data_IF_270608835857
#
_entry.id   IF_270608835857
#
_cell.length_a   1.000
_cell.length_b   1.000
_cell.length_c   1.000
_cell.angle_alpha   90.00
_cell.angle_beta   90.00
_cell.angle_gamma   90.00
#
_symmetry.space_group_name_H-M   'P 1'
#
loop_
_entity.id
_entity.type
_entity.pdbx_description
1 polymer ?
#
# COMPACT_ATOMS: atom_id res chain seq x y z
N UNK A 1 5.43 8.11 5.59
CA UNK A 1 6.38 8.39 5.49
C UNK A 1 6.84 7.58 4.08
N UNK A 2 7.66 8.32 3.53
CA UNK A 2 8.11 6.99 2.33
C UNK A 2 9.33 6.52 2.22
N UNK A 3 9.78 5.34 1.98
CA UNK A 3 11.50 4.27 2.27
C UNK A 3 11.57 4.32 1.42
N UNK A 4 12.87 4.37 0.58
CA UNK A 4 13.75 3.47 -0.38
C UNK A 4 14.13 2.23 0.27
N UNK A 5 13.63 1.24 -0.31
CA UNK A 5 14.24 -0.50 -0.22
C UNK A 5 15.34 -0.46 -1.22
N UNK A 6 16.54 -1.05 -1.25
CA UNK A 6 17.49 -0.76 -2.44
C UNK A 6 17.21 0.02 -3.75
N UNK A 7 16.61 -0.18 -4.26
CA UNK A 7 16.60 0.29 -5.83
C UNK A 7 14.64 0.74 -5.85
N UNK A 8 14.01 0.23 -5.17
CA UNK A 8 12.91 0.72 -4.84
C UNK A 8 12.65 1.81 -4.19
N UNK A 9 11.57 2.47 -5.04
CA UNK A 9 10.65 3.87 -4.20
C UNK A 9 9.33 3.55 -4.55
N UNK A 10 8.74 3.58 -3.15
CA UNK A 10 7.70 4.04 -3.69
C UNK A 10 6.51 5.05 -4.68
N UNK A 11 6.16 4.52 -5.50
CA UNK A 11 5.40 5.84 -7.06
C UNK A 11 4.32 5.71 -6.48
N UNK A 12 4.47 7.33 -6.10
CA UNK A 12 2.78 8.18 -6.01
C UNK A 12 2.28 8.49 -6.98
N UNK A 13 1.28 8.63 -7.26
CA UNK A 13 0.42 9.40 -8.07
C UNK A 13 0.49 10.70 -7.68
N UNK A 14 0.38 11.89 -7.80
CA UNK A 14 0.46 13.44 -7.66
C UNK A 14 -0.40 13.85 -6.47
N UNK A 15 -1.69 13.36 -6.65
CA UNK A 15 -2.59 13.26 -5.95
C UNK A 15 -3.32 12.59 -4.96
N UNK A 16 -2.10 11.48 -4.79
CA UNK A 16 -2.43 10.62 -3.36
C UNK A 16 -2.33 11.56 -1.61
N UNK A 17 -2.87 11.03 -1.07
CA UNK A 17 -2.83 11.50 0.48
C UNK A 17 -2.18 10.23 1.30
N UNK A 18 -1.35 10.87 1.69
CA UNK A 18 -0.41 10.47 3.16
C UNK A 18 -0.62 10.38 4.06
N UNK A 19 -1.15 10.08 5.02
CA UNK A 19 -1.32 10.46 6.55
C UNK A 19 -0.20 10.59 7.15
N UNK A 20 0.18 11.80 8.11
CA UNK A 20 1.01 11.62 9.17
C UNK A 20 1.60 9.98 10.18
N UNK A 21 2.55 9.66 10.31
CA UNK A 21 2.61 8.48 10.81
C UNK A 21 2.27 7.14 9.96
N UNK A 22 1.98 7.36 8.60
CA UNK A 22 1.89 6.32 7.50
C UNK A 22 3.50 5.65 7.85
N UNK A 23 3.67 4.74 7.08
CA UNK A 23 4.98 4.32 6.44
C UNK A 23 4.44 3.78 5.13
N UNK A 24 5.66 3.79 4.07
CA UNK A 24 5.24 2.98 2.61
C UNK A 24 6.58 2.83 2.41
N UNK A 25 6.75 1.39 2.53
CA UNK A 25 7.93 0.93 2.15
C UNK A 25 8.32 0.13 0.91
N UNK A 26 9.65 0.08 -0.14
CA UNK A 26 10.13 -0.71 -0.90
C UNK A 26 9.69 -0.63 -2.28
N UNK A 27 8.68 -2.01 -3.14
CA UNK A 27 7.77 -1.55 -4.54
C UNK A 27 6.37 -1.55 -4.01
N UNK A 28 5.73 -0.84 -4.08
CA UNK A 28 4.53 -0.18 -4.00
C UNK A 28 4.41 0.97 -4.94
N UNK A 29 3.02 0.71 -5.74
CA UNK A 29 2.59 1.46 -6.50
C UNK A 29 1.43 2.17 -5.94
N UNK A 30 1.00 3.58 -5.64
CA UNK A 30 -0.14 4.27 -5.45
C UNK A 30 -0.80 4.89 -6.30
N UNK A 31 -2.20 4.76 -6.70
CA UNK A 31 -2.56 5.15 -8.21
C UNK A 31 -3.46 6.07 -7.71
N UNK A 32 -4.33 7.02 -8.76
CA UNK A 32 -4.72 8.26 -8.70
C UNK A 32 -5.69 8.01 -7.79
N UNK A 33 -5.83 9.42 -6.74
CA UNK A 33 -6.92 9.50 -5.71
C UNK A 33 -7.02 8.42 -4.42
N UNK A 34 -5.82 7.44 -4.94
CA UNK A 34 -5.96 6.63 -3.50
C UNK A 34 -5.17 7.40 -2.20
N UNK A 35 -5.68 6.94 -0.88
CA UNK A 35 -5.48 7.74 0.38
C UNK A 35 -4.70 6.82 1.77
N UNK A 36 -3.77 6.91 1.88
CA UNK A 36 -3.27 6.14 3.02
C UNK A 36 -3.43 6.78 4.25
N UNK A 37 -4.05 6.32 5.36
CA UNK A 37 -4.81 6.89 6.51
C UNK A 37 -3.52 6.99 7.68
N UNK A 38 -3.81 7.53 8.94
CA UNK A 38 -2.69 7.19 10.04
C UNK A 38 -2.17 6.09 10.49
N UNK A 39 -0.92 6.11 10.98
CA UNK A 39 -0.20 4.95 11.66
C UNK A 39 -0.69 3.58 10.21
N UNK A 40 -0.96 3.73 9.27
CA UNK A 40 -0.72 2.44 8.37
C UNK A 40 0.79 2.18 7.88
N UNK A 41 0.97 0.80 7.79
CA UNK A 41 1.97 0.48 6.82
C UNK A 41 2.13 -0.02 5.79
N UNK A 42 2.66 -0.15 4.86
CA UNK A 42 2.58 -0.65 3.46
C UNK A 42 3.99 -0.77 3.24
N UNK A 43 4.30 -2.19 3.23
CA UNK A 43 5.66 -2.85 3.17
C UNK A 43 5.44 -4.23 2.25
N UNK A 44 6.22 -3.38 0.88
CA UNK A 44 6.19 -3.66 -0.17
C UNK A 44 8.02 -4.33 -0.48
N UNK A 45 8.47 -5.33 0.47
CA UNK A 45 9.56 -5.42 0.34
C UNK A 45 10.39 -7.03 0.03
N UNK A 46 9.04 -7.99 0.21
CA UNK A 46 9.22 -9.08 -0.20
C UNK A 46 8.67 -9.17 -2.06
N UNK A 47 7.32 -8.37 -2.15
CA UNK A 47 6.23 -8.49 -3.56
C UNK A 47 6.01 -7.26 -3.58
N UNK A 48 5.94 -7.00 -4.91
CA UNK A 48 4.72 -5.29 -5.05
C UNK A 48 3.35 -5.55 -4.79
N UNK A 49 3.38 -4.60 -4.12
CA UNK A 49 1.92 -3.80 -3.41
C UNK A 49 1.14 -2.71 -4.98
N UNK A 50 0.11 -2.98 -5.39
CA UNK A 50 -0.57 -2.08 -6.36
C UNK A 50 -1.88 -1.56 -5.32
N UNK A 51 -1.83 -0.58 -4.76
CA UNK A 51 -3.38 0.19 -4.22
C UNK A 51 -3.78 1.16 -5.82
N UNK A 52 -5.27 0.35 -5.90
CA UNK A 52 -6.07 1.03 -7.18
C UNK A 52 -6.27 2.35 -6.74
N UNK A 53 -7.05 3.20 -8.34
CA UNK A 53 -7.91 4.38 -7.70
C UNK A 53 -8.74 4.79 -7.16
N UNK A 54 -8.95 5.47 -6.24
CA UNK A 54 -9.83 6.44 -5.22
C UNK A 54 -10.05 4.91 -4.27
N UNK A 55 -9.26 3.92 -4.09
CA UNK A 55 -8.41 3.18 -2.77
C UNK A 55 -8.42 4.16 -1.70
N UNK A 56 -8.80 3.88 -0.33
CA UNK A 56 -8.57 4.00 0.90
C UNK A 56 -7.92 2.98 1.85
N UNK A 57 -6.80 3.02 2.41
CA UNK A 57 -5.96 2.18 3.39
C UNK A 57 -6.22 2.80 4.89
N UNK A 58 -7.03 2.37 5.32
CA UNK A 58 -7.42 3.01 6.85
C UNK A 58 -6.78 3.04 7.78
N UNK A 59 -6.78 3.77 8.70
CA UNK A 59 -5.99 3.83 9.91
C UNK A 59 -5.15 2.49 10.73
N UNK A 60 -4.00 2.44 10.61
CA UNK A 60 -3.17 0.95 11.56
C UNK A 60 -3.50 0.10 10.57
N UNK A 61 -3.85 0.40 9.46
CA UNK A 61 -4.04 -0.92 8.18
C UNK A 61 -2.31 -1.39 8.17
N UNK A 62 -1.88 -2.67 7.59
CA UNK A 62 -1.08 -3.67 7.43
C UNK A 62 -0.99 -4.34 6.30
N UNK A 63 -0.10 -3.47 5.37
CA UNK A 63 -0.04 -4.64 3.59
C UNK A 63 1.17 -5.00 3.44
N UNK A 64 1.58 -6.35 3.71
CA UNK A 64 2.52 -6.92 3.61
C UNK A 64 2.23 -8.28 2.39
N UNK A 65 3.75 -8.76 1.56
CA UNK A 65 3.46 -9.78 0.30
C UNK A 65 4.23 -10.76 1.13
N UNK A 66 4.02 -11.86 0.64
CA UNK A 66 4.63 -12.97 0.47
C UNK A 66 5.63 -13.09 -1.10
N UNK A 67 6.79 -13.55 -0.84
CA UNK A 67 7.67 -13.58 -2.34
C UNK A 67 7.00 -14.42 -3.45
N UNK A 68 6.49 -13.83 -4.31
CA UNK A 68 6.21 -14.34 -5.18
C UNK A 68 4.43 -14.33 -5.58
N UNK A 69 3.49 -13.70 -4.27
CA UNK A 69 2.62 -13.26 -3.67
C UNK A 69 2.21 -11.92 -3.94
N UNK A 70 2.26 -11.17 -5.39
CA UNK A 70 2.09 -9.91 -4.81
C UNK A 70 0.39 -9.53 -4.69
N UNK A 71 0.01 -7.83 -3.44
CA UNK A 71 -0.90 -7.50 -3.46
C UNK A 71 -1.66 -6.64 -4.15
N UNK A 72 -2.65 -6.42 -4.57
CA UNK A 72 -3.18 -5.98 -5.78
C UNK A 72 -4.84 -5.51 -5.22
N UNK A 73 -5.41 -3.93 -5.31
CA UNK A 73 -6.56 -3.38 -4.78
C UNK A 73 -6.98 -3.02 -6.09
N UNK A 74 -6.52 -2.98 -7.51
CA UNK A 74 -7.23 -2.50 -8.53
C UNK A 74 -8.22 -3.68 -9.30
N UNK A 75 -7.88 -4.71 -8.43
CA UNK A 75 -9.39 -5.86 -9.28
C UNK A 75 -10.12 -5.86 -7.84
N UNK A 76 -11.76 -5.95 -7.79
CA UNK A 76 -12.37 -5.93 -6.92
C UNK A 76 -12.57 -6.97 -7.05
N UNK A 77 -11.40 -7.74 -5.81
CA UNK A 77 -11.37 -8.89 -5.08
C UNK A 77 -12.62 -9.21 -4.46
N UNK A 78 -13.40 -10.33 -4.62
CA UNK A 78 -14.70 -10.74 -3.67
C UNK A 78 -14.36 -11.49 -2.30
N UNK A 79 -12.94 -11.39 -2.08
CA UNK A 79 -12.74 -11.32 -0.82
C UNK A 79 -11.68 -10.31 0.20
N UNK A 80 -12.01 -9.26 0.10
CA UNK A 80 -11.24 -8.31 1.81
C UNK A 80 -12.53 -7.46 1.90
N UNK A 81 -13.20 -8.04 3.41
CA UNK A 81 -13.33 -7.18 4.27
C UNK A 81 -12.23 -5.87 4.62
N UNK A 82 -12.90 -5.19 5.17
CA UNK A 82 -11.84 -3.47 5.24
C UNK A 82 -10.78 -3.85 6.51
N UNK A 83 -9.88 -5.30 6.66
CA UNK A 83 -8.99 -5.45 7.48
C UNK A 83 -8.08 -6.02 6.93
N UNK A 84 -7.51 -5.77 5.98
CA UNK A 84 -6.16 -6.05 5.46
C UNK A 84 -5.09 -6.69 6.64
N UNK A 85 -4.88 -7.42 7.23
CA UNK A 85 -3.87 -8.21 7.84
C UNK A 85 -3.47 -9.23 7.00
N UNK A 86 -2.23 -9.15 6.90
CA UNK A 86 -2.00 -10.38 6.04
C UNK A 86 -0.23 -11.05 6.97
N UNK A 87 -0.33 -11.63 7.38
CA UNK A 87 1.18 -11.92 8.93
C UNK A 87 2.37 -12.03 8.32
#
# INVERSE_FOLDING_TARGET
MLYQLDNLLPNCAPDTFIAPGSHVIGNVDIARGASIWFNAVVRGDMDKISIGTNTNIQDGSVLHTDKGIPLDTMTPCKSASPRILVG
#
